data_IF_546691872252
#
_entry.id   IF_546691872252
#
_cell.length_a   1.000
_cell.length_b   1.000
_cell.length_c   1.000
_cell.angle_alpha   90.00
_cell.angle_beta   90.00
_cell.angle_gamma   90.00
#
_symmetry.space_group_name_H-M   'P 1'
#
loop_
_entity.id
_entity.type
_entity.pdbx_description
1 polymer ?
#
# COMPACT_ATOMS: atom_id res chain seq x y z
N UNK A 1 -7.05 -16.07 11.30
CA UNK A 1 -7.10 -15.76 9.98
C UNK A 1 -7.86 -14.12 9.78
N UNK A 2 -7.11 -13.86 8.42
CA UNK A 2 -7.57 -12.66 8.24
C UNK A 2 -6.63 -11.05 8.83
N UNK A 3 -5.33 -11.77 9.31
CA UNK A 3 -4.61 -10.89 10.03
C UNK A 3 -4.09 -10.01 8.44
N UNK A 4 -3.32 -8.48 8.34
CA UNK A 4 -2.69 -7.82 7.47
C UNK A 4 -1.12 -7.42 8.27
N UNK A 5 -0.66 -7.57 7.00
CA UNK A 5 0.55 -7.18 7.15
C UNK A 5 0.76 -5.70 6.27
N UNK A 6 1.79 -4.53 6.46
CA UNK A 6 2.34 -3.65 5.45
C UNK A 6 3.61 -3.63 5.68
N UNK A 7 4.61 -3.85 4.94
CA UNK A 7 6.00 -3.37 4.72
C UNK A 7 6.19 -2.96 3.55
N UNK A 8 7.26 -1.57 3.82
CA UNK A 8 8.16 -0.73 2.58
C UNK A 8 8.70 -1.61 1.52
N UNK A 9 8.12 -1.33 0.31
CA UNK A 9 8.69 -2.58 -0.77
C UNK A 9 9.54 -0.88 -1.80
N UNK A 10 10.21 -0.17 -1.49
CA UNK A 10 11.14 -0.09 -2.64
C UNK A 10 10.42 1.36 -3.22
N UNK A 11 10.98 1.80 -4.20
CA UNK A 11 10.42 2.94 -5.74
C UNK A 11 9.88 2.11 -6.94
N UNK A 12 8.60 2.55 -7.47
CA UNK A 12 8.49 1.90 -8.61
C UNK A 12 9.42 2.99 -10.02
N UNK A 13 9.97 3.73 -9.19
CA UNK A 13 10.66 4.36 -10.54
C UNK A 13 12.17 3.30 -10.54
N UNK A 14 12.77 3.82 -9.48
CA UNK A 14 13.98 2.99 -9.35
C UNK A 14 14.44 1.28 -9.18
N UNK A 15 13.33 0.52 -8.76
CA UNK A 15 13.88 -0.98 -8.22
C UNK A 15 12.84 -1.80 -8.29
N UNK A 16 12.00 -1.61 -9.93
CA UNK A 16 10.84 -2.40 -10.35
C UNK A 16 11.24 -4.12 -10.12
N UNK A 17 12.82 -4.38 -10.87
CA UNK A 17 12.77 -5.52 -10.40
C UNK A 17 12.65 -6.50 -9.43
N UNK A 18 12.99 -5.66 -8.35
CA UNK A 18 12.94 -6.12 -6.44
C UNK A 18 11.71 -6.21 -6.27
N UNK A 19 10.34 -4.93 -6.64
CA UNK A 19 9.23 -5.03 -6.23
C UNK A 19 8.68 -6.59 -6.51
N UNK A 20 8.78 -6.49 -8.22
CA UNK A 20 8.62 -7.44 -8.97
C UNK A 20 8.52 -9.09 -8.33
N UNK A 21 9.89 -9.32 -7.58
CA UNK A 21 10.37 -10.47 -6.60
C UNK A 21 9.53 -10.51 -5.58
N UNK A 22 9.44 -9.25 -4.60
CA UNK A 22 8.81 -8.96 -3.20
C UNK A 22 7.02 -9.19 -3.58
N UNK A 23 6.43 -8.93 -4.86
CA UNK A 23 4.84 -9.16 -5.20
C UNK A 23 5.09 -10.98 -5.08
N UNK A 24 5.78 -11.32 -6.06
CA UNK A 24 5.81 -12.88 -5.97
C UNK A 24 5.99 -13.65 -5.18
N UNK A 25 6.97 -13.17 -4.04
CA UNK A 25 7.29 -14.17 -2.68
C UNK A 25 5.86 -13.73 -1.94
N UNK A 26 5.31 -12.53 -1.80
CA UNK A 26 4.02 -12.28 -1.17
C UNK A 26 2.64 -13.35 -1.52
N UNK A 27 2.54 -13.35 -2.72
CA UNK A 27 1.26 -13.92 -3.76
C UNK A 27 1.69 -15.43 -3.34
N UNK A 28 3.15 -16.24 -3.16
CA UNK A 28 3.05 -17.35 -3.04
C UNK A 28 3.02 -17.74 -1.52
N UNK A 29 3.44 -16.68 -0.13
CA UNK A 29 3.12 -16.85 0.89
C UNK A 29 1.61 -16.70 1.20
N UNK A 30 0.95 -15.47 1.36
CA UNK A 30 -0.08 -14.98 1.44
C UNK A 30 -1.46 -15.61 0.77
N UNK A 31 -2.40 -15.67 1.74
CA UNK A 31 -3.49 -16.28 0.79
C UNK A 31 -4.32 -15.56 0.84
N UNK A 32 -4.72 -14.48 1.15
CA UNK A 32 -5.66 -13.34 0.98
C UNK A 32 -4.99 -12.66 -0.33
N UNK A 33 -5.88 -11.52 0.55
CA UNK A 33 -5.19 -10.16 -0.76
C UNK A 33 -3.70 -9.68 -0.46
N UNK A 34 -3.40 -9.52 -1.81
CA UNK A 34 -1.95 -9.21 -2.06
C UNK A 34 -1.90 -7.87 -2.51
N UNK A 35 -1.67 -7.02 -2.11
CA UNK A 35 -1.37 -5.36 -2.80
C UNK A 35 -0.31 -4.84 -2.71
N UNK A 36 0.04 -4.03 -3.96
CA UNK A 36 1.19 -2.91 -3.73
C UNK A 36 0.87 -1.34 -3.70
N UNK A 37 0.78 -0.47 -2.80
CA UNK A 37 0.62 0.74 -2.62
C UNK A 37 1.61 1.92 -2.97
N UNK A 38 1.99 3.03 -3.09
CA UNK A 38 2.95 3.97 -3.18
C UNK A 38 2.44 5.45 -2.83
N UNK A 39 3.47 6.06 -2.30
CA UNK A 39 3.25 7.03 -1.66
C UNK A 39 4.38 8.36 -2.64
N UNK A 40 4.15 9.57 -2.17
CA UNK A 40 5.17 10.76 -2.44
C UNK A 40 5.94 10.83 -0.83
N UNK A 41 7.22 11.35 -0.60
CA UNK A 41 8.05 11.62 0.15
C UNK A 41 9.51 12.37 -0.24
N UNK A 42 9.42 13.56 -0.14
CA UNK A 42 10.08 14.12 -1.12
C UNK A 42 11.60 13.61 -0.89
N UNK A 43 12.08 13.48 0.60
CA UNK A 43 13.25 13.00 0.78
C UNK A 43 13.27 11.91 0.68
N UNK A 44 12.53 11.04 0.33
CA UNK A 44 13.22 9.66 -0.38
C UNK A 44 13.57 9.37 -1.53
N UNK A 45 14.79 8.35 -1.73
CA UNK A 45 15.07 8.03 -3.51
C UNK A 45 13.77 8.61 -4.38
N UNK A 46 14.28 9.22 -5.38
CA UNK A 46 13.20 9.05 -6.44
C UNK A 46 11.93 10.14 -5.99
N UNK A 47 11.71 10.55 -4.57
CA UNK A 47 10.92 11.42 -4.50
C UNK A 47 9.45 10.32 -4.04
N UNK A 48 9.64 9.11 -4.32
CA UNK A 48 8.00 8.18 -4.11
C UNK A 48 8.84 6.64 -2.97
N UNK A 49 7.87 6.21 -2.26
CA UNK A 49 7.99 5.06 -1.74
C UNK A 49 6.89 4.26 -1.70
N UNK A 50 7.68 2.57 -2.14
CA UNK A 50 6.37 1.77 -1.72
C UNK A 50 6.10 0.97 -0.44
N UNK A 51 4.79 0.66 -0.54
CA UNK A 51 4.58 -0.75 0.27
C UNK A 51 3.76 -1.85 -0.27
N UNK A 52 3.79 -3.15 0.38
CA UNK A 52 3.38 -4.01 -0.05
C UNK A 52 2.30 -4.35 1.40
N UNK A 53 1.20 -4.79 0.89
CA UNK A 53 -0.01 -4.92 1.99
C UNK A 53 -0.82 -5.98 1.84
N UNK A 54 -0.86 -7.22 2.56
CA UNK A 54 -0.87 -8.66 3.14
C UNK A 54 -2.16 -9.13 3.45
N UNK A 55 -2.64 -9.91 3.54
CA UNK A 55 -3.47 -10.53 4.35
C UNK A 55 -3.44 -12.14 4.34
N UNK A 56 -3.26 -12.35 5.58
CA UNK A 56 -3.53 -14.13 5.56
C UNK A 56 -4.83 -14.41 5.15
N UNK A 57 -4.92 -15.88 4.93
CA UNK A 57 -5.54 -17.18 4.60
C UNK A 57 -6.96 -16.37 5.64
N UNK A 58 -8.38 -16.05 5.17
CA UNK A 58 -9.46 -15.51 5.67
C UNK A 58 -10.37 -14.63 4.93
N UNK A 59 -11.29 -14.14 5.08
CA UNK A 59 -12.13 -13.43 4.43
C UNK A 59 -11.56 -12.41 3.72
N UNK A 60 -11.53 -12.07 2.22
CA UNK A 60 -11.06 -10.70 1.74
C UNK A 60 -10.97 -9.49 2.65
N UNK A 61 -9.38 -9.21 2.27
CA UNK A 61 -9.38 -7.81 3.17
C UNK A 61 -9.15 -6.40 1.53
N UNK A 62 -10.29 -5.85 1.46
CA UNK A 62 -10.03 -4.68 0.30
C UNK A 62 -9.13 -3.58 1.19
N UNK A 63 -8.08 -3.67 0.41
CA UNK A 63 -6.98 -2.80 0.82
C UNK A 63 -7.56 -1.07 0.29
N UNK A 64 -8.00 -1.07 -1.14
CA UNK A 64 -8.52 0.27 -1.61
C UNK A 64 -9.61 0.94 -0.59
N UNK A 65 -10.28 0.30 0.13
CA UNK A 65 -11.29 0.79 0.89
C UNK A 65 -10.99 0.99 2.27
N UNK A 66 -10.72 2.15 2.87
CA UNK A 66 -10.59 1.51 4.50
C UNK A 66 -11.87 1.38 5.23
N UNK A 67 -11.94 0.35 5.82
CA UNK A 67 -12.61 -0.12 6.81
C UNK A 67 -13.49 1.11 7.89
N UNK A 68 -12.31 1.88 8.39
CA UNK A 68 -12.26 2.93 9.29
C UNK A 68 -11.51 3.88 8.95
N UNK A 69 -12.10 5.06 8.22
CA UNK A 69 -11.52 5.94 7.58
C UNK A 69 -11.04 6.86 9.26
N UNK A 70 -9.88 7.13 9.22
CA UNK A 70 -9.47 8.15 10.69
C UNK A 70 -10.11 9.45 10.36
N UNK A 71 -10.26 9.88 9.18
CA UNK A 71 -10.48 11.46 8.73
C UNK A 71 -11.84 11.74 9.52
N UNK A 72 -12.55 10.87 9.09
CA UNK A 72 -13.80 10.83 9.70
C UNK A 72 -14.53 11.40 11.41
N UNK A 73 -13.13 10.83 11.99
CA UNK A 73 -13.26 10.51 13.47
C UNK A 73 -12.43 11.53 14.12
N UNK A 74 -11.46 12.68 13.76
CA UNK A 74 -10.77 13.36 13.97
C UNK A 74 -11.28 13.55 15.36
N UNK A 75 -10.25 13.48 16.72
CA UNK A 75 -10.30 14.74 17.65
C UNK A 75 -9.65 15.66 17.47
N UNK A 76 -9.94 17.50 16.92
CA UNK A 76 -9.27 18.45 16.55
C UNK A 76 -7.77 18.51 17.23
N UNK A 77 -7.49 17.61 18.32
CA UNK A 77 -5.80 17.94 19.03
C UNK A 77 -4.83 17.39 17.99
N UNK A 78 -4.86 16.09 17.28
CA UNK A 78 -4.43 15.90 16.00
C UNK A 78 -4.43 15.43 14.88
N UNK A 79 -4.54 17.01 14.21
CA UNK A 79 -5.31 16.75 12.88
C UNK A 79 -3.93 16.04 11.79
N UNK A 80 -4.67 15.29 10.89
CA UNK A 80 -4.05 14.15 9.68
C UNK A 80 -3.38 15.42 8.82
N UNK A 81 -1.92 15.43 8.44
CA UNK A 81 -1.47 16.26 7.71
C UNK A 81 -1.41 15.79 6.36
N UNK A 82 -1.26 14.38 6.04
CA UNK A 82 -1.19 13.65 4.62
C UNK A 82 -2.17 12.80 4.52
N UNK A 83 -2.39 11.65 5.30
CA UNK A 83 -3.27 10.74 5.35
C UNK A 83 -4.57 10.88 5.14
N UNK A 84 -5.40 10.64 4.34
CA UNK A 84 -7.10 10.61 4.20
C UNK A 84 -7.47 9.42 3.69
N UNK A 85 -9.17 9.23 3.55
CA UNK A 85 -9.50 7.86 2.76
C UNK A 85 -9.31 8.20 1.22
N UNK A 86 -9.22 9.44 1.04
CA UNK A 86 -8.95 9.45 -0.79
C UNK A 86 -7.41 9.54 -0.71
N UNK A 87 -6.82 9.73 -0.77
CA UNK A 87 -5.24 9.45 -0.05
C UNK A 87 -5.02 8.19 -0.12
N UNK A 88 -5.59 7.91 0.43
CA UNK A 88 -5.42 5.94 0.92
C UNK A 88 -5.77 5.23 -0.15
N UNK A 89 -7.24 5.45 -0.96
CA UNK A 89 -7.62 4.87 -2.19
C UNK A 89 -6.56 4.88 -3.74
N UNK A 90 -5.89 6.50 -3.57
CA UNK A 90 -5.32 6.69 -4.77
C UNK A 90 -3.96 5.98 -4.16
N UNK A 91 -3.44 6.02 -3.18
CA UNK A 91 -2.17 5.30 -2.98
C UNK A 91 -2.20 3.92 -3.99
N UNK A 92 -3.35 3.03 -4.13
CA UNK A 92 -3.35 2.25 -5.08
C UNK A 92 -3.33 2.26 -6.35
N UNK A 93 -3.45 3.54 -7.15
CA UNK A 93 -3.43 3.93 -8.58
C UNK A 93 -1.95 3.86 -9.01
N UNK A 94 -1.95 3.01 -9.74
CA UNK A 94 -0.70 2.74 -10.10
C UNK A 94 -0.14 3.30 -11.33
N UNK A 95 1.01 3.80 -11.79
CA UNK A 95 1.62 4.28 -13.07
C UNK A 95 1.21 3.36 -14.47
N UNK A 96 1.00 3.26 -15.30
CA UNK A 96 0.68 2.08 -16.67
C UNK A 96 1.90 1.46 -16.63
N UNK A 97 3.01 2.03 -16.30
CA UNK A 97 4.34 0.93 -16.70
C UNK A 97 4.11 -0.09 -15.37
N UNK A 98 3.85 0.22 -14.02
CA UNK A 98 3.85 -0.44 -12.93
C UNK A 98 2.89 -1.25 -13.01
N UNK A 99 1.90 -1.16 -13.73
CA UNK A 99 0.70 -2.07 -13.83
C UNK A 99 0.84 -3.25 -14.62
N UNK A 100 1.61 -3.27 -15.70
CA UNK A 100 1.67 -4.70 -16.85
C UNK A 100 2.59 -5.44 -15.76
N UNK A 101 2.86 -5.48 -14.55
CA UNK A 101 4.43 -6.33 -13.80
C UNK A 101 3.47 -6.69 -12.53
#
# INVERSE_FOLDING_TARGET
>A
PGGVVCTQAESIWLHMHIIEDIVSNCREIFKGSVNYAWTTVPTYPSGVIGFMVCSTEGPAVDFKNPVNPIDKTEDEKRPLKFYNAEIHSAAFCLPSFAKRV
#
